data_IF_910645351325
#
_entry.id   IF_910645351325
#
_cell.length_a   1.000
_cell.length_b   1.000
_cell.length_c   1.000
_cell.angle_alpha   90.00
_cell.angle_beta   90.00
_cell.angle_gamma   90.00
#
_symmetry.space_group_name_H-M   'P 1'
#
loop_
_entity.id
_entity.type
_entity.pdbx_description
1 polymer ?
#
# COMPACT_ATOMS: atom_id res chain seq x y z
N UNK A 1 -57.41 42.71 -14.91
CA UNK A 1 -57.57 42.13 -13.79
C UNK A 1 -56.04 41.83 -13.33
N UNK A 2 -55.80 42.12 -11.98
CA UNK A 2 -54.75 42.09 -11.13
C UNK A 2 -53.94 41.09 -11.05
N UNK A 3 -52.33 41.21 -11.87
CA UNK A 3 -51.28 40.45 -11.80
C UNK A 3 -50.11 40.19 -10.80
N UNK A 4 -50.23 39.95 -9.99
CA UNK A 4 -49.20 39.81 -8.43
C UNK A 4 -48.59 39.46 -8.53
N UNK A 5 -47.08 40.51 -8.41
CA UNK A 5 -45.67 40.02 -8.84
C UNK A 5 -45.26 39.49 -7.03
N UNK A 6 -44.72 38.13 -7.29
CA UNK A 6 -43.63 37.67 -6.13
C UNK A 6 -43.15 38.69 -5.76
N UNK A 7 -42.83 38.70 -4.99
CA UNK A 7 -41.51 39.50 -4.27
C UNK A 7 -40.30 38.93 -4.31
N UNK A 8 -39.05 39.54 -5.15
CA UNK A 8 -37.91 38.98 -5.36
C UNK A 8 -36.86 38.19 -3.82
N UNK A 9 -36.69 37.29 -4.14
CA UNK A 9 -35.94 36.67 -2.75
C UNK A 9 -34.22 37.45 -3.07
N UNK A 10 -33.61 37.40 -1.71
CA UNK A 10 -32.33 38.75 -1.82
C UNK A 10 -31.56 37.20 -1.87
N UNK A 11 -30.62 38.04 -2.79
CA UNK A 11 -28.97 36.78 -2.87
C UNK A 11 -28.67 36.21 -2.04
N UNK A 12 -27.87 35.19 -1.07
CA UNK A 12 -27.63 34.29 -0.53
C UNK A 12 -26.16 34.81 -0.32
N UNK A 13 -25.68 35.34 0.87
CA UNK A 13 -24.69 35.51 0.84
C UNK A 13 -23.44 34.95 1.27
N UNK A 14 -22.34 35.09 0.16
CA UNK A 14 -21.28 34.08 0.37
C UNK A 14 -20.88 33.70 1.62
N UNK A 15 -20.49 32.71 2.08
CA UNK A 15 -20.39 32.73 3.12
C UNK A 15 -18.69 32.12 3.12
N UNK A 16 -17.48 33.04 3.60
CA UNK A 16 -16.43 33.24 3.17
C UNK A 16 -15.88 32.06 3.59
N UNK A 17 -15.07 31.32 2.74
CA UNK A 17 -14.52 29.96 2.70
C UNK A 17 -13.46 30.24 3.62
N UNK A 18 -13.40 29.40 4.74
CA UNK A 18 -12.43 29.77 5.51
C UNK A 18 -10.97 28.68 5.26
N UNK A 19 -10.03 29.62 4.47
CA UNK A 19 -8.60 29.17 3.87
C UNK A 19 -7.79 28.12 4.94
N UNK A 20 -7.47 27.03 4.65
CA UNK A 20 -7.03 25.88 5.86
C UNK A 20 -5.88 26.81 6.62
N UNK A 21 -5.39 26.88 7.41
CA UNK A 21 -4.80 27.63 8.12
C UNK A 21 -3.46 26.56 7.85
N UNK A 22 -2.28 27.27 7.74
CA UNK A 22 -1.38 26.98 7.61
C UNK A 22 -0.79 25.88 8.62
N UNK A 23 -0.16 24.43 8.19
CA UNK A 23 -0.21 24.02 9.47
C UNK A 23 1.05 24.30 10.54
N UNK A 24 0.92 24.15 11.76
CA UNK A 24 1.46 24.71 12.53
C UNK A 24 3.30 24.23 12.81
N UNK A 25 4.08 24.81 12.96
CA UNK A 25 5.40 24.64 12.71
C UNK A 25 5.93 23.61 14.23
N UNK A 26 6.81 23.01 13.78
CA UNK A 26 7.05 22.02 14.72
C UNK A 26 8.35 22.62 15.81
N UNK A 27 8.40 22.40 17.05
CA UNK A 27 9.58 22.89 17.98
C UNK A 27 10.62 22.05 17.62
N UNK A 28 11.90 23.27 18.22
CA UNK A 28 13.10 22.58 17.73
C UNK A 28 13.56 21.30 18.57
N UNK A 29 12.68 21.15 19.96
CA UNK A 29 12.97 19.50 20.39
C UNK A 29 12.37 18.74 19.23
N UNK A 30 10.92 18.73 18.93
CA UNK A 30 11.07 18.15 17.99
C UNK A 30 10.92 17.61 16.95
N UNK A 31 11.67 18.50 15.94
CA UNK A 31 12.71 18.35 14.98
C UNK A 31 14.10 17.59 15.12
N UNK A 32 14.68 17.95 16.07
CA UNK A 32 15.87 17.01 16.70
C UNK A 32 15.21 15.39 16.98
N UNK A 33 13.83 15.37 17.62
CA UNK A 33 13.75 13.66 17.73
C UNK A 33 13.46 13.29 16.33
N UNK A 34 12.70 13.56 15.39
CA UNK A 34 12.66 13.53 14.49
C UNK A 34 13.92 13.22 13.33
N UNK A 35 15.06 13.90 13.45
CA UNK A 35 16.31 13.98 13.13
C UNK A 35 17.02 12.89 13.64
N UNK A 36 16.76 12.74 15.15
CA UNK A 36 17.24 11.39 15.70
C UNK A 36 17.06 9.86 15.05
N UNK A 37 15.26 9.73 15.01
CA UNK A 37 14.53 8.76 14.67
C UNK A 37 15.64 8.31 12.80
N UNK A 38 15.69 9.37 12.11
CA UNK A 38 16.05 9.42 10.93
C UNK A 38 17.45 8.58 10.64
N UNK A 39 18.40 9.84 11.58
CA UNK A 39 19.90 9.02 11.58
C UNK A 39 20.41 7.70 12.34
N UNK A 40 19.80 7.45 14.13
CA UNK A 40 19.94 6.78 14.58
C UNK A 40 19.28 5.25 14.55
N UNK A 41 17.89 5.26 14.67
CA UNK A 41 17.16 4.45 14.16
C UNK A 41 16.75 4.05 12.52
N UNK A 42 17.25 4.52 11.70
CA UNK A 42 17.08 4.35 10.75
C UNK A 42 15.22 4.61 9.55
N UNK A 43 14.47 5.29 10.26
CA UNK A 43 13.09 4.93 10.18
C UNK A 43 13.23 5.35 8.66
N UNK A 44 12.12 5.10 8.08
CA UNK A 44 11.55 5.40 6.30
C UNK A 44 11.15 7.13 6.69
N UNK A 45 11.06 7.50 5.37
CA UNK A 45 10.58 8.85 4.80
C UNK A 45 8.63 8.76 5.77
N UNK A 46 8.62 7.62 5.36
CA UNK A 46 6.90 7.78 5.44
C UNK A 46 6.75 7.68 6.53
N UNK A 47 7.41 7.45 7.42
CA UNK A 47 7.07 7.14 9.14
C UNK A 47 7.78 8.28 9.66
N UNK A 48 8.86 9.06 9.17
CA UNK A 48 9.03 10.25 9.70
C UNK A 48 7.86 11.38 9.51
N UNK A 49 7.36 11.55 7.83
CA UNK A 49 5.97 12.15 7.55
C UNK A 49 4.52 12.23 8.68
N UNK A 50 4.68 10.62 8.75
CA UNK A 50 3.40 10.14 9.53
C UNK A 50 3.70 10.85 11.07
N UNK A 51 5.21 10.63 11.39
CA UNK A 51 5.38 11.54 13.10
C UNK A 51 4.80 12.89 12.87
N UNK A 52 5.61 13.17 11.77
CA UNK A 52 5.76 15.03 11.95
C UNK A 52 4.03 15.40 11.82
N UNK A 53 3.44 15.01 11.26
CA UNK A 53 2.18 14.52 11.20
C UNK A 53 1.40 14.71 12.45
N UNK A 54 1.87 13.82 13.36
CA UNK A 54 0.99 13.37 14.23
C UNK A 54 1.41 13.79 15.48
N UNK A 55 2.55 14.57 15.28
CA UNK A 55 3.26 15.80 16.40
C UNK A 55 2.07 17.33 16.08
N UNK A 56 1.79 17.71 14.61
CA UNK A 56 0.93 18.45 14.24
C UNK A 56 -0.18 18.88 15.22
N UNK A 57 -0.45 17.47 15.06
CA UNK A 57 -2.11 17.35 15.65
C UNK A 57 -2.00 17.46 17.18
N UNK A 58 -1.13 17.38 17.59
CA UNK A 58 -0.93 18.08 19.07
C UNK A 58 -1.16 19.12 19.53
N UNK A 59 0.32 20.26 18.69
CA UNK A 59 0.07 21.78 18.64
C UNK A 59 -1.13 22.10 18.27
N UNK A 60 -2.19 21.60 17.10
CA UNK A 60 -3.41 22.07 16.72
C UNK A 60 -4.30 21.81 17.86
N UNK A 61 -4.21 21.24 19.04
CA UNK A 61 -5.41 21.07 20.10
C UNK A 61 -4.22 22.38 21.29
N UNK A 62 -3.36 22.58 21.10
CA UNK A 62 -2.58 23.76 21.91
C UNK A 62 -1.95 24.65 21.48
N UNK A 63 -2.34 25.66 20.94
CA UNK A 63 -1.80 26.48 20.17
C UNK A 63 -0.86 27.38 20.94
N UNK A 64 0.39 27.59 20.45
CA UNK A 64 1.14 28.66 21.39
C UNK A 64 1.52 28.49 22.60
N UNK A 65 1.12 26.87 23.15
CA UNK A 65 1.67 25.85 24.40
C UNK A 65 2.84 25.06 24.09
N UNK A 66 3.64 25.42 25.24
CA UNK A 66 5.20 24.52 24.72
C UNK A 66 4.28 23.05 24.79
N UNK A 67 5.30 22.44 24.22
CA UNK A 67 4.41 20.69 24.09
C UNK A 67 4.76 20.18 25.36
N UNK A 68 6.58 20.57 26.03
CA UNK A 68 6.79 20.11 27.18
C UNK A 68 6.08 20.58 28.14
N UNK A 69 5.69 21.44 28.90
CA UNK A 69 4.59 21.80 29.75
C UNK A 69 3.54 21.18 29.60
N UNK A 70 3.24 20.24 28.79
CA UNK A 70 1.77 19.36 28.56
C UNK A 70 1.43 18.63 29.52
N UNK A 71 0.47 18.28 30.35
CA UNK A 71 0.32 17.19 31.76
C UNK A 71 -0.20 15.78 31.12
N UNK A 72 -0.55 14.97 31.47
CA UNK A 72 -1.33 13.78 31.06
C UNK A 72 -2.18 13.99 30.87
N UNK A 73 -3.21 14.95 31.53
CA UNK A 73 -4.68 14.95 31.51
C UNK A 73 -4.80 15.65 30.37
N UNK A 74 -4.17 17.00 29.98
CA UNK A 74 -4.46 17.55 28.90
C UNK A 74 -3.81 16.71 27.66
N UNK A 75 -2.93 15.59 27.41
CA UNK A 75 -2.65 15.28 26.86
C UNK A 75 -4.10 13.88 26.51
N UNK A 76 -4.68 13.58 27.16
CA UNK A 76 -5.44 12.44 27.39
C UNK A 76 -6.98 13.40 26.83
N UNK A 77 -7.32 15.14 26.96
CA UNK A 77 -8.10 15.68 26.64
C UNK A 77 -7.93 15.93 24.86
N UNK A 78 -6.61 16.10 24.19
CA UNK A 78 -6.84 15.93 22.72
C UNK A 78 -6.73 15.01 22.20
N UNK A 79 -6.39 13.95 23.07
CA UNK A 79 -6.91 12.51 22.31
C UNK A 79 -8.25 12.14 22.19
N UNK A 80 -8.91 12.70 23.13
CA UNK A 80 -10.33 12.67 23.14
C UNK A 80 -10.67 14.08 22.13
N UNK A 81 -10.81 14.90 21.89
CA UNK A 81 -10.72 15.84 20.85
C UNK A 81 -10.44 15.01 19.70
N UNK A 82 -9.61 15.00 19.57
CA UNK A 82 -9.19 14.04 17.79
C UNK A 82 -10.02 13.14 17.76
N UNK A 83 -10.38 12.11 18.64
CA UNK A 83 -11.38 11.50 18.82
C UNK A 83 -13.13 11.77 18.50
N UNK A 84 -13.28 12.87 18.72
CA UNK A 84 -14.25 13.63 18.39
C UNK A 84 -14.32 13.97 17.13
N UNK A 85 -13.20 14.51 16.48
CA UNK A 85 -13.31 15.51 15.63
C UNK A 85 -13.55 14.11 14.41
N UNK A 86 -13.54 12.88 14.91
CA UNK A 86 -14.10 11.89 13.76
C UNK A 86 -12.65 10.89 13.11
N UNK A 87 -10.99 11.35 13.78
CA UNK A 87 -10.12 9.98 13.93
C UNK A 87 -10.35 9.05 13.86
N UNK A 88 -10.06 8.25 13.26
CA UNK A 88 -9.92 6.88 13.15
C UNK A 88 -9.18 5.85 14.36
N UNK A 89 -9.83 5.02 15.30
CA UNK A 89 -9.27 4.66 15.98
C UNK A 89 -7.63 4.07 15.70
N UNK A 90 -7.51 3.56 14.91
CA UNK A 90 -6.32 3.10 14.00
C UNK A 90 -5.00 4.35 13.84
N UNK A 91 -5.64 5.94 13.51
CA UNK A 91 -5.20 6.69 13.52
C UNK A 91 -4.26 7.15 14.92
N UNK A 92 -5.50 7.09 15.93
CA UNK A 92 -5.38 7.57 16.93
C UNK A 92 -4.36 6.63 17.91
N UNK A 93 -4.24 5.35 17.64
CA UNK A 93 -2.98 4.48 18.25
C UNK A 93 -1.30 5.08 17.23
N UNK A 94 -1.40 5.68 16.49
CA UNK A 94 -0.33 6.06 15.85
C UNK A 94 0.46 7.07 16.12
N UNK A 95 -0.80 8.04 16.51
CA UNK A 95 -0.63 9.47 17.10
C UNK A 95 -0.22 9.65 18.58
N UNK A 96 -0.99 8.14 19.22
CA UNK A 96 0.05 8.30 20.54
C UNK A 96 1.15 7.58 20.39
N UNK A 97 1.18 6.72 19.16
CA UNK A 97 3.09 6.06 19.28
C UNK A 97 4.40 7.15 19.16
N UNK A 98 3.38 8.10 18.16
CA UNK A 98 4.48 9.54 17.83
C UNK A 98 4.61 10.06 19.26
N UNK A 99 3.32 10.16 19.71
CA UNK A 99 3.82 11.33 21.09
C UNK A 99 4.37 10.34 22.56
N UNK A 100 4.12 9.44 22.46
CA UNK A 100 4.97 8.41 23.65
C UNK A 100 6.64 8.32 23.44
N UNK A 101 6.88 8.36 22.10
CA UNK A 101 8.25 8.38 21.58
C UNK A 101 9.20 9.39 21.87
N UNK A 102 8.27 10.86 21.22
CA UNK A 102 8.60 11.99 21.77
C UNK A 102 8.88 12.64 23.11
N UNK A 103 7.73 11.93 23.68
CA UNK A 103 7.83 12.51 25.17
C UNK A 103 9.40 11.24 26.16
N UNK A 104 8.97 10.60 25.40
CA UNK A 104 10.29 9.87 25.75
C UNK A 104 11.75 9.74 25.81
N UNK A 105 11.56 10.67 24.59
CA UNK A 105 12.85 11.50 24.69
C UNK A 105 13.27 12.83 25.82
N UNK A 106 12.49 13.18 25.28
CA UNK A 106 11.95 14.42 26.42
C UNK A 106 12.56 14.39 27.52
N UNK A 107 11.71 12.94 28.41
CA UNK A 107 11.82 12.30 29.67
C UNK A 107 13.65 12.57 30.12
N UNK A 108 14.36 11.40 29.09
CA UNK A 108 15.78 11.70 29.14
C UNK A 108 16.21 12.57 29.14
N UNK A 109 16.04 13.63 28.39
CA UNK A 109 16.96 14.93 28.21
C UNK A 109 17.04 15.84 29.13
N UNK A 110 15.56 15.79 29.64
CA UNK A 110 14.82 16.72 31.00
C UNK A 110 14.81 16.22 32.62
N UNK A 111 15.05 14.83 32.36
CA UNK A 111 15.20 14.25 33.52
C UNK A 111 13.77 13.80 34.45
N UNK A 112 13.38 14.37 33.57
CA UNK A 112 11.81 13.65 33.90
C UNK A 112 11.49 12.60 34.51
N UNK A 113 10.45 13.06 35.69
CA UNK A 113 10.56 11.50 36.10
C UNK A 113 9.27 10.06 36.10
N UNK A 114 8.73 10.96 34.57
CA UNK A 114 7.37 10.06 34.19
C UNK A 114 7.26 10.47 32.63
N UNK A 115 6.56 9.50 31.81
CA UNK A 115 6.66 10.23 30.41
C UNK A 115 5.43 10.25 30.68
N UNK A 116 4.80 11.98 30.30
CA UNK A 116 3.44 12.24 30.68
C UNK A 116 2.49 11.36 29.30
N UNK A 117 2.71 10.79 28.18
CA UNK A 117 2.07 10.09 27.41
C UNK A 117 2.30 8.44 27.72
N UNK A 118 2.43 8.03 28.84
CA UNK A 118 3.00 6.88 28.49
C UNK A 118 1.49 5.68 29.40
N UNK A 119 0.64 5.99 29.55
CA UNK A 119 -0.52 5.64 30.22
C UNK A 119 -1.60 5.72 28.92
N UNK A 120 -1.23 6.72 28.24
CA UNK A 120 -2.96 7.17 27.13
C UNK A 120 -3.01 6.10 26.34
N UNK A 121 -4.11 5.49 25.99
CA UNK A 121 -4.70 4.49 25.60
C UNK A 121 -5.61 5.07 24.62
N UNK A 122 -5.09 4.84 23.76
CA UNK A 122 -6.13 4.68 21.92
C UNK A 122 -7.63 3.76 22.22
N UNK A 123 -8.67 4.26 21.98
CA UNK A 123 -9.89 3.34 22.08
C UNK A 123 -9.63 2.25 21.41
N UNK A 124 -10.63 1.48 21.53
CA UNK A 124 -10.32 0.02 21.13
C UNK A 124 -11.15 -0.29 19.99
N UNK A 125 -9.91 -0.76 19.06
CA UNK A 125 -10.39 -0.47 17.84
C UNK A 125 -11.20 -2.56 17.81
N UNK A 126 -12.81 -2.69 17.57
CA UNK A 126 -12.97 -3.69 17.02
C UNK A 126 -12.07 -4.27 15.93
N UNK A 127 -11.71 -5.55 16.17
CA UNK A 127 -10.78 -5.77 14.80
C UNK A 127 -12.13 -6.55 14.09
N UNK A 128 -12.46 -6.06 12.70
CA UNK A 128 -12.90 -7.26 12.09
C UNK A 128 -11.38 -8.29 10.86
N UNK A 129 -11.35 -8.70 11.26
CA UNK A 129 -10.70 -9.64 10.68
C UNK A 129 -10.68 -9.42 9.17
N UNK A 130 -9.54 -8.85 8.87
CA UNK A 130 -9.45 -8.45 7.06
C UNK A 130 -10.05 -9.90 6.63
N UNK A 131 -11.02 -10.43 5.88
CA UNK A 131 -11.95 -11.61 5.18
C UNK A 131 -10.31 -11.07 3.79
N UNK A 132 -9.79 -12.15 3.63
CA UNK A 132 -9.42 -12.65 2.27
C UNK A 132 -10.89 -12.78 1.52
N UNK A 133 -10.44 -12.97 0.46
CA UNK A 133 -11.61 -12.98 -0.53
C UNK A 133 -11.67 -14.40 -0.93
N UNK A 134 -12.85 -14.97 -1.14
CA UNK A 134 -12.18 -16.83 -1.49
C UNK A 134 -11.57 -16.98 -2.51
N UNK A 135 -11.42 -18.70 -3.00
CA UNK A 135 -10.80 -18.54 -3.97
C UNK A 135 -11.81 -18.41 -5.25
N UNK A 136 -13.10 -18.03 -4.91
CA UNK A 136 -14.09 -18.29 -5.98
C UNK A 136 -14.29 -16.52 -6.52
N UNK A 137 -14.16 -15.88 -5.29
CA UNK A 137 -14.19 -14.69 -5.32
C UNK A 137 -13.10 -13.69 -5.79
N UNK A 138 -11.92 -14.72 -5.37
CA UNK A 138 -10.44 -14.08 -6.36
C UNK A 138 -11.11 -14.24 -7.89
N UNK A 139 -11.29 -15.38 -8.20
CA UNK A 139 -11.70 -15.96 -9.73
C UNK A 139 -12.68 -14.88 -10.06
N UNK A 140 -13.87 -14.75 -9.58
CA UNK A 140 -14.57 -13.67 -10.25
C UNK A 140 -14.44 -11.98 -10.36
N UNK A 141 -13.19 -11.87 -9.51
CA UNK A 141 -12.77 -10.71 -9.67
C UNK A 141 -11.61 -10.49 -11.12
N UNK A 142 -11.05 -11.50 -10.71
CA UNK A 142 -9.53 -11.72 -12.10
C UNK A 142 -9.95 -12.37 -13.31
N UNK A 143 -11.29 -13.31 -13.44
CA UNK A 143 -11.34 -13.83 -14.58
C UNK A 143 -12.53 -12.94 -15.46
N UNK A 144 -13.18 -12.09 -14.83
CA UNK A 144 -13.65 -11.08 -14.97
C UNK A 144 -13.31 -11.11 -16.99
N UNK A 145 -14.45 -10.96 -18.00
CA UNK A 145 -14.17 -11.08 -19.57
C UNK A 145 -13.92 -9.55 -19.76
N UNK A 146 -12.71 -9.28 -19.65
CA UNK A 146 -11.63 -8.14 -20.40
C UNK A 146 -11.85 -8.30 -21.86
N UNK A 147 -13.38 -8.17 -22.17
CA UNK A 147 -13.82 -7.99 -23.92
C UNK A 147 -13.52 -6.17 -23.56
N UNK A 148 -12.49 -5.37 -23.88
CA UNK A 148 -12.33 -3.98 -23.77
C UNK A 148 -13.37 -3.93 -25.21
N UNK A 149 -14.45 -3.10 -24.60
CA UNK A 149 -15.48 -2.33 -24.75
C UNK A 149 -14.14 -1.47 -25.90
N UNK A 150 -13.26 -1.42 -25.77
CA UNK A 150 -12.39 -0.34 -26.23
C UNK A 150 -11.25 -0.91 -26.28
N UNK A 151 -10.05 -1.18 -27.39
CA UNK A 151 -8.64 -1.70 -26.96
C UNK A 151 -8.01 -0.46 -26.29
N UNK A 152 -8.27 -0.36 -24.77
CA UNK A 152 -7.68 1.08 -23.93
C UNK A 152 -6.78 0.18 -23.18
N UNK A 153 -5.45 0.77 -23.42
CA UNK A 153 -4.38 0.53 -22.80
C UNK A 153 -4.23 0.20 -21.05
N UNK A 154 -4.86 1.29 -20.37
CA UNK A 154 -5.78 1.37 -19.34
C UNK A 154 -6.43 0.06 -18.26
N UNK A 155 -7.33 -0.60 -19.49
CA UNK A 155 -7.34 -2.05 -19.18
C UNK A 155 -6.90 -3.20 -18.54
N UNK A 156 -5.86 -3.12 -19.75
CA UNK A 156 -4.47 -4.00 -20.06
C UNK A 156 -4.03 -4.02 -19.17
N UNK A 157 -3.38 -2.75 -19.12
CA UNK A 157 -2.60 -2.45 -17.12
C UNK A 157 -3.46 -2.85 -16.23
N UNK A 158 -4.72 -2.55 -15.99
CA UNK A 158 -5.28 -2.95 -14.92
C UNK A 158 -5.03 -4.56 -14.42
N UNK A 159 -5.44 -5.16 -15.91
CA UNK A 159 -5.75 -6.42 -15.38
C UNK A 159 -3.97 -7.14 -15.28
N UNK A 160 -3.01 -6.79 -15.88
CA UNK A 160 -1.90 -7.33 -15.61
C UNK A 160 -1.56 -7.02 -13.95
N UNK A 161 -1.69 -5.77 -13.48
CA UNK A 161 -1.27 -5.16 -12.23
C UNK A 161 -1.96 -6.06 -11.15
N UNK A 162 -3.57 -6.51 -11.07
CA UNK A 162 -4.29 -7.29 -10.17
C UNK A 162 -3.66 -8.72 -10.44
N UNK A 163 -3.69 -9.08 -11.22
CA UNK A 163 -3.52 -10.79 -11.82
C UNK A 163 -1.75 -10.84 -11.18
N UNK A 164 -0.78 -9.79 -11.44
CA UNK A 164 0.23 -10.07 -10.65
C UNK A 164 0.37 -9.35 -9.25
N UNK A 165 -0.63 -8.48 -8.37
CA UNK A 165 -1.08 -9.13 -7.13
C UNK A 165 -0.66 -9.97 -6.48
N UNK A 166 -2.69 -10.93 -7.31
CA UNK A 166 -2.28 -12.13 -6.43
C UNK A 166 -1.75 -13.31 -6.90
N UNK A 167 -0.76 -13.06 -7.82
CA UNK A 167 0.11 -13.78 -8.45
C UNK A 167 1.33 -14.23 -7.45
N UNK A 168 1.81 -12.75 -6.99
CA UNK A 168 3.05 -12.45 -6.28
C UNK A 168 2.75 -12.58 -5.33
N UNK A 169 1.91 -12.14 -4.50
CA UNK A 169 1.89 -11.47 -3.44
C UNK A 169 2.45 -10.11 -2.82
N UNK A 170 2.22 -9.28 -4.23
CA UNK A 170 3.20 -8.31 -3.95
C UNK A 170 2.66 -6.78 -3.06
N UNK A 171 3.70 -6.14 -2.53
CA UNK A 171 2.98 -5.27 -1.81
C UNK A 171 2.95 -3.61 -2.75
N UNK A 172 2.13 -2.82 -2.14
CA UNK A 172 1.88 -1.85 -3.09
C UNK A 172 2.81 -0.95 -3.61
N UNK A 173 3.86 -0.67 -2.61
CA UNK A 173 4.73 -0.22 -2.85
C UNK A 173 5.60 -1.21 -3.72
N UNK A 174 6.13 -2.60 -3.67
CA UNK A 174 6.54 -3.09 -4.69
C UNK A 174 6.48 -3.45 -5.82
N UNK A 175 4.62 -3.35 -6.27
CA UNK A 175 4.63 -3.12 -6.95
C UNK A 175 4.30 -2.26 -8.23
N UNK A 176 4.15 -0.69 -7.29
CA UNK A 176 4.24 0.33 -7.86
C UNK A 176 5.96 0.63 -8.66
N UNK A 177 6.42 0.31 -7.85
CA UNK A 177 8.39 -0.29 -7.67
C UNK A 177 8.73 -0.68 -9.15
N UNK A 178 8.26 -1.34 -9.73
CA UNK A 178 8.22 -2.72 -10.71
C UNK A 178 8.61 -1.82 -11.89
N UNK A 179 10.10 -2.06 -12.30
CA UNK A 179 10.05 -1.57 -14.13
C UNK A 179 10.40 -2.85 -14.82
N UNK A 180 10.24 -2.64 -16.28
CA UNK A 180 9.88 -3.85 -17.20
C UNK A 180 11.54 -4.55 -17.31
N UNK A 181 12.54 -4.49 -16.80
CA UNK A 181 13.58 -4.75 -16.55
C UNK A 181 14.69 -4.18 -15.84
N UNK A 182 15.81 -4.78 -15.58
CA UNK A 182 17.05 -3.86 -14.49
C UNK A 182 17.30 -2.96 -15.64
N UNK A 183 17.54 -1.53 -15.28
CA UNK A 183 17.91 -0.69 -15.61
C UNK A 183 18.75 0.23 -15.10
N UNK A 184 20.09 0.92 -15.41
CA UNK A 184 20.96 1.47 -14.52
C UNK A 184 21.65 2.31 -15.09
N UNK A 185 21.65 3.85 -15.24
CA UNK A 185 22.44 5.39 -15.49
C UNK A 185 22.51 6.04 -14.67
N UNK A 186 23.10 7.46 -14.69
CA UNK A 186 24.19 8.14 -13.78
C UNK A 186 22.86 8.74 -12.51
N UNK A 187 21.54 9.06 -13.65
CA UNK A 187 20.26 9.59 -12.69
C UNK A 187 19.02 8.60 -12.49
N UNK A 188 18.79 7.36 -12.75
CA UNK A 188 18.27 6.30 -12.11
C UNK A 188 18.48 4.51 -11.76
N UNK A 189 18.36 3.87 -10.80
CA UNK A 189 18.60 2.72 -10.91
C UNK A 189 17.36 2.25 -10.50
N UNK A 190 17.04 0.75 -11.05
CA UNK A 190 16.34 0.01 -10.97
C UNK A 190 16.06 -0.53 -9.19
N UNK A 191 14.56 -0.24 -8.44
CA UNK A 191 14.81 -1.03 -7.40
C UNK A 191 14.32 -2.56 -7.05
N UNK A 192 12.79 -2.28 -8.23
CA UNK A 192 12.48 -3.76 -8.25
C UNK A 192 12.25 -3.74 -10.24
N UNK A 193 12.43 -4.98 -10.35
CA UNK A 193 12.30 -5.24 -11.89
C UNK A 193 11.70 -6.80 -11.98
N UNK A 194 11.00 -7.04 -13.75
CA UNK A 194 10.61 -8.04 -14.08
C UNK A 194 11.61 -8.61 -14.53
N UNK A 195 11.98 -9.91 -14.82
CA UNK A 195 12.60 -11.32 -15.46
C UNK A 195 11.75 -11.93 -16.08
N UNK A 196 11.09 -11.57 -17.25
CA UNK A 196 10.15 -12.33 -18.24
C UNK A 196 10.49 -13.23 -18.69
N UNK A 197 11.31 -13.72 -19.22
CA UNK A 197 11.92 -15.08 -19.98
C UNK A 197 11.89 -16.03 -18.60
N UNK A 198 12.24 -15.39 -17.36
CA UNK A 198 12.52 -16.19 -16.21
C UNK A 198 11.52 -17.11 -15.39
N UNK A 199 10.37 -15.88 -15.72
CA UNK A 199 8.94 -15.82 -15.62
C UNK A 199 8.96 -15.66 -13.41
N UNK A 200 9.86 -14.41 -13.31
CA UNK A 200 10.04 -14.09 -11.87
C UNK A 200 10.44 -12.33 -11.84
N UNK A 201 9.84 -11.62 -10.26
CA UNK A 201 10.57 -10.83 -10.47
C UNK A 201 11.26 -10.70 -9.51
N UNK A 202 12.20 -9.57 -9.39
CA UNK A 202 13.09 -8.73 -8.41
C UNK A 202 12.62 -8.08 -7.93
N UNK A 203 12.28 -7.72 -6.51
CA UNK A 203 11.31 -7.09 -5.00
C UNK A 203 12.94 -6.32 -4.39
N UNK A 204 12.19 -4.69 -4.15
CA UNK A 204 13.31 -4.59 -2.88
C UNK A 204 12.47 -4.53 -2.18
N UNK A 205 12.80 -5.36 -0.70
CA UNK A 205 11.80 -5.02 0.32
C UNK A 205 12.22 -3.89 1.55
N UNK A 206 11.77 -3.72 2.52
CA UNK A 206 12.62 -3.02 3.88
C UNK A 206 13.59 -3.34 3.85
N UNK A 207 14.67 -2.25 4.47
CA UNK A 207 15.82 -2.13 4.45
C UNK A 207 16.73 -2.55 3.26
N UNK A 208 16.30 -2.59 2.37
CA UNK A 208 17.02 -2.51 0.71
C UNK A 208 17.24 -3.73 0.24
N UNK A 209 16.63 -4.95 1.37
CA UNK A 209 16.97 -6.43 0.99
C UNK A 209 15.95 -6.81 -0.32
N UNK A 210 16.53 -7.21 -1.30
CA UNK A 210 16.12 -7.86 -2.73
C UNK A 210 15.49 -9.32 -2.05
N UNK A 211 14.25 -10.17 -3.40
CA UNK A 211 13.91 -11.14 -3.23
C UNK A 211 13.41 -11.38 -4.43
N UNK A 212 13.12 -12.33 -5.20
CA UNK A 212 12.98 -13.43 -6.47
C UNK A 212 11.67 -13.52 -6.25
N UNK A 213 10.81 -13.78 -6.76
CA UNK A 213 9.10 -13.89 -6.63
C UNK A 213 8.86 -14.99 -7.83
N UNK A 214 7.86 -15.74 -7.82
CA UNK A 214 7.74 -16.36 -8.95
C UNK A 214 6.33 -15.25 -10.18
N UNK A 215 6.12 -15.71 -11.00
CA UNK A 215 5.06 -14.95 -11.73
C UNK A 215 4.49 -16.34 -11.95
N UNK A 216 2.78 -16.51 -12.04
CA UNK A 216 2.16 -17.80 -12.62
C UNK A 216 1.54 -17.24 -13.87
N UNK A 217 1.02 -18.35 -14.46
CA UNK A 217 1.01 -18.21 -15.77
C UNK A 217 -0.20 -17.44 -16.25
N UNK A 218 -1.36 -17.45 -15.57
CA UNK A 218 -2.28 -16.09 -15.78
C UNK A 218 -1.77 -14.71 -15.87
N UNK A 219 -1.17 -14.26 -14.91
CA UNK A 219 0.12 -13.24 -14.38
C UNK A 219 0.65 -12.67 -15.97
N UNK A 220 1.46 -14.08 -15.74
CA UNK A 220 2.44 -14.13 -17.27
C UNK A 220 1.80 -13.81 -18.67
N UNK A 221 0.53 -13.81 -18.68
CA UNK A 221 -0.37 -13.95 -19.88
C UNK A 221 -0.58 -12.33 -20.17
N UNK A 222 -1.03 -11.88 -18.92
CA UNK A 222 -1.68 -11.23 -18.45
C UNK A 222 -0.27 -9.67 -18.67
N UNK A 223 0.81 -10.06 -18.70
CA UNK A 223 1.73 -9.16 -18.22
C UNK A 223 2.48 -8.83 -19.84
N UNK A 224 2.42 -10.19 -20.63
CA UNK A 224 2.69 -10.20 -22.40
C UNK A 224 1.83 -9.34 -22.84
N UNK A 225 0.50 -9.27 -22.80
CA UNK A 225 -0.55 -8.54 -23.37
C UNK A 225 -0.26 -6.76 -23.14
N UNK A 226 -0.35 -6.77 -21.59
CA UNK A 226 0.09 -5.35 -21.26
C UNK A 226 1.26 -5.06 -21.99
N UNK A 227 2.37 -5.51 -21.90
CA UNK A 227 3.49 -4.88 -22.79
C UNK A 227 3.82 -4.91 -23.79
N UNK A 228 2.75 -5.27 -25.16
CA UNK A 228 2.55 -5.13 -26.13
C UNK A 228 1.60 -3.92 -26.40
N UNK A 229 0.69 -2.96 -25.62
CA UNK A 229 0.25 -1.90 -25.46
C UNK A 229 0.41 -0.74 -24.31
N UNK A 230 1.90 -1.23 -23.84
CA UNK A 230 2.77 -0.31 -22.94
C UNK A 230 3.22 0.96 -23.83
N UNK A 231 3.49 0.51 -25.01
CA UNK A 231 3.83 1.86 -25.71
C UNK A 231 3.34 2.97 -26.00
N UNK A 232 1.81 3.24 -26.34
CA UNK A 232 0.42 3.46 -26.34
C UNK A 232 0.83 4.94 -25.21
N UNK A 233 1.03 4.43 -23.98
CA UNK A 233 1.18 5.31 -22.74
C UNK A 233 2.90 5.63 -22.18
N UNK A 234 3.78 4.59 -22.77
CA UNK A 234 4.69 5.03 -22.48
C UNK A 234 5.36 5.86 -23.82
N UNK A 235 5.18 6.16 -24.49
CA UNK A 235 5.66 7.48 -25.40
C UNK A 235 4.95 8.59 -24.85
N UNK A 236 4.62 8.98 -23.39
CA UNK A 236 3.91 10.09 -22.71
C UNK A 236 4.79 10.15 -21.77
N UNK A 237 6.12 9.59 -21.34
CA UNK A 237 7.14 9.69 -20.60
C UNK A 237 8.12 10.29 -20.68
N UNK A 238 8.15 11.55 -19.39
CA UNK A 238 9.36 12.53 -19.49
C UNK A 238 10.78 12.51 -18.63
N UNK A 239 10.88 11.47 -18.20
CA UNK A 239 11.96 11.29 -17.34
C UNK A 239 12.32 9.37 -17.26
N UNK A 240 13.55 9.18 -17.20
CA UNK A 240 13.92 7.79 -17.08
C UNK A 240 13.52 6.82 -16.19
N UNK A 241 13.09 7.60 -14.81
CA UNK A 241 11.95 6.66 -14.33
C UNK A 241 10.60 6.11 -15.12
N UNK A 242 10.34 6.94 -15.36
CA UNK A 242 8.84 6.74 -16.63
C UNK A 242 8.97 5.87 -17.18
N UNK A 243 10.19 6.30 -18.32
CA UNK A 243 10.35 5.30 -19.30
C UNK A 243 10.59 3.93 -18.91
N UNK A 244 10.93 3.43 -17.55
CA UNK A 244 11.61 2.17 -17.07
C UNK A 244 10.29 1.38 -16.60
N UNK A 245 9.25 2.52 -15.88
CA UNK A 245 8.23 2.06 -15.04
C UNK A 245 7.70 0.56 -15.89
N UNK A 246 7.30 -0.50 -15.15
CA UNK A 246 6.55 -1.65 -15.38
C UNK A 246 4.83 -1.40 -15.44
N UNK A 247 4.42 -0.27 -14.89
CA UNK A 247 3.27 0.16 -15.00
C UNK A 247 3.27 1.76 -14.89
N UNK A 248 2.09 2.29 -15.76
CA UNK A 248 1.78 3.68 -15.95
C UNK A 248 1.27 4.46 -16.19
N UNK A 249 0.98 5.41 -15.49
CA UNK A 249 -0.68 6.55 -15.81
C UNK A 249 -0.83 6.55 -16.93
N UNK A 250 -2.25 7.08 -16.97
CA UNK A 250 -2.64 7.68 -18.28
C UNK A 250 -1.95 8.83 -19.03
N UNK A 251 -0.43 9.63 -18.14
CA UNK A 251 -0.35 10.52 -18.76
C UNK A 251 1.11 10.50 -18.80
N UNK A 252 1.90 8.45 -18.82
CA UNK A 252 3.11 8.46 -19.48
C UNK A 252 4.20 8.41 -17.87
N UNK A 253 3.52 9.29 -16.74
CA UNK A 253 4.54 9.06 -15.64
C UNK A 253 4.11 7.69 -14.92
N UNK A 254 5.02 7.40 -14.25
CA UNK A 254 5.33 5.90 -13.15
C UNK A 254 3.90 5.89 -12.46
N UNK A 255 2.87 4.80 -12.48
CA UNK A 255 1.79 5.13 -11.86
C UNK A 255 1.72 5.07 -10.09
N UNK A 256 0.92 6.20 -9.79
CA UNK A 256 1.01 6.33 -8.21
C UNK A 256 0.13 5.75 -7.35
N UNK A 257 0.78 4.81 -6.12
CA UNK A 257 -0.25 4.01 -5.32
C UNK A 257 -1.78 4.16 -5.10
N UNK A 258 -1.82 5.81 -4.83
CA UNK A 258 -3.18 5.89 -4.81
C UNK A 258 -4.38 5.63 -6.19
N UNK A 259 -3.88 5.60 -7.44
CA UNK A 259 -4.42 5.05 -8.79
C UNK A 259 -4.88 3.67 -8.51
N UNK A 260 -3.47 2.98 -8.35
CA UNK A 260 -3.71 1.35 -8.43
C UNK A 260 -5.05 1.46 -7.50
N UNK A 261 -5.04 2.07 -5.90
CA UNK A 261 -6.33 1.74 -5.12
C UNK A 261 -7.27 1.91 -5.62
N UNK A 262 -7.44 3.07 -6.35
CA UNK A 262 -8.82 3.64 -7.18
C UNK A 262 -9.44 2.48 -8.02
N UNK A 263 -8.04 2.21 -9.28
CA UNK A 263 -8.67 1.69 -10.18
C UNK A 263 -8.88 -0.20 -9.76
N UNK A 264 -8.06 -0.79 -8.52
CA UNK A 264 -8.86 -1.67 -8.15
C UNK A 264 -10.05 -1.34 -7.54
N UNK A 265 -10.70 -1.18 -6.91
CA UNK A 265 -11.68 -0.43 -6.23
C UNK A 265 -12.79 -0.56 -7.32
N UNK A 266 -12.35 0.22 -7.75
CA UNK A 266 -13.44 0.53 -9.22
C UNK A 266 -13.91 -0.64 -9.98
N UNK A 267 -12.67 -1.72 -10.29
CA UNK A 267 -13.05 -2.67 -11.09
C UNK A 267 -13.23 -4.36 -9.99
N UNK A 268 -13.11 -4.37 -8.92
CA UNK A 268 -13.73 -4.96 -7.90
C UNK A 268 -15.59 -4.26 -7.52
N UNK A 269 -15.70 -3.18 -7.84
CA UNK A 269 -17.36 -2.44 -7.86
C UNK A 269 -17.59 -3.31 -9.50
N UNK A 270 -17.47 -3.37 -9.90
CA UNK A 270 -17.87 -3.06 -11.53
C UNK A 270 -17.58 -5.23 -11.32
N UNK A 271 -16.95 -5.80 -10.98
CA UNK A 271 -17.20 -7.31 -10.63
C UNK A 271 -18.30 -7.66 -10.03
N UNK A 272 -18.95 -6.90 -9.20
CA UNK A 272 -20.18 -7.60 -8.18
C UNK A 272 -19.68 -7.57 -7.30
N UNK A 273 -18.47 -7.89 -6.64
CA UNK A 273 -17.97 -8.31 -5.26
C UNK A 273 -18.75 -7.28 -4.72
N UNK A 274 -19.55 -8.09 -3.25
CA UNK A 274 -19.84 -7.64 -2.17
C UNK A 274 -19.17 -6.91 -1.00
N UNK A 275 -17.78 -7.15 -1.30
CA UNK A 275 -16.69 -6.74 -0.53
C UNK A 275 -15.92 -5.51 -0.77
N UNK A 276 -14.77 -4.70 -0.26
CA UNK A 276 -14.46 -3.90 -0.30
C UNK A 276 -12.96 -4.84 -0.75
N UNK A 277 -12.28 -4.69 -1.65
CA UNK A 277 -10.90 -4.88 -2.25
C UNK A 277 -10.10 -3.88 -2.00
N UNK A 278 -9.13 -4.33 -1.54
CA UNK A 278 -7.85 -3.04 -1.75
C UNK A 278 -6.79 -4.08 -1.90
N UNK A 279 -5.38 -3.65 -2.52
CA UNK A 279 -4.10 -4.52 -2.70
C UNK A 279 -3.59 -5.41 -1.49
N UNK A 280 -4.05 -4.98 -0.10
CA UNK A 280 -3.53 -5.36 1.48
C UNK A 280 -4.91 -7.07 1.06
N UNK A 281 -5.72 -6.77 0.79
CA UNK A 281 -6.53 -7.93 0.71
C UNK A 281 -6.25 -8.95 -0.18
N UNK A 282 -6.09 -8.75 -1.68
CA UNK A 282 -5.55 -9.24 -2.79
C UNK A 282 -4.13 -10.15 -2.12
N UNK A 283 -3.31 -9.84 -1.41
CA UNK A 283 -1.76 -10.35 -0.71
C UNK A 283 -2.36 -11.37 0.74
N UNK A 284 -3.35 -11.01 0.75
CA UNK A 284 -3.96 -11.32 2.14
C UNK A 284 -4.79 -12.87 1.60
N UNK A 285 -5.55 -12.80 0.52
CA UNK A 285 -5.65 -13.84 -0.43
C UNK A 285 -4.89 -14.82 -0.79
N UNK A 286 -3.55 -13.97 -1.61
CA UNK A 286 -2.54 -14.80 -2.02
C UNK A 286 -1.95 -15.87 -0.70
N UNK A 287 -1.51 -15.58 0.39
CA UNK A 287 -1.26 -16.16 1.43
C UNK A 287 -2.04 -16.94 2.18
N UNK A 288 -3.53 -16.52 2.14
CA UNK A 288 -4.07 -17.75 2.48
C UNK A 288 -4.77 -18.74 2.11
N UNK A 289 -4.53 -18.45 0.60
CA UNK A 289 -4.57 -20.03 -0.25
C UNK A 289 -3.43 -20.27 -0.62
N UNK A 290 -2.31 -20.03 -0.78
CA UNK A 290 -1.20 -20.33 -0.86
C UNK A 290 -0.98 -21.51 0.45
N UNK A 291 -1.23 -20.77 2.02
CA UNK A 291 -0.90 -21.65 3.12
C UNK A 291 -1.62 -22.60 3.26
N UNK A 292 -2.89 -23.07 2.84
CA UNK A 292 -3.95 -23.60 2.17
C UNK A 292 -3.71 -24.91 1.77
N UNK A 293 -2.73 -24.52 0.67
CA UNK A 293 -2.67 -26.13 -0.50
C UNK A 293 -1.34 -26.41 -0.44
N UNK A 294 -0.61 -25.51 0.28
CA UNK A 294 1.05 -25.50 0.31
C UNK A 294 1.93 -26.42 1.29
N UNK A 295 2.10 -27.75 1.23
CA UNK A 295 2.66 -28.69 2.15
C UNK A 295 3.72 -27.77 2.54
N UNK A 296 4.75 -26.72 2.33
CA UNK A 296 5.64 -26.63 2.94
C UNK A 296 5.74 -24.73 3.80
N UNK A 297 5.05 -24.44 4.77
CA UNK A 297 5.12 -23.16 5.44
C UNK A 297 5.70 -22.59 5.50
N UNK A 298 7.24 -23.17 5.42
CA UNK A 298 8.10 -22.15 5.21
C UNK A 298 8.73 -21.43 3.69
N UNK A 299 8.51 -22.15 2.82
CA UNK A 299 8.49 -21.25 1.84
C UNK A 299 7.43 -19.84 1.34
N UNK A 300 6.30 -20.57 1.93
CA UNK A 300 5.55 -19.62 2.05
C UNK A 300 5.53 -18.48 2.38
N UNK A 301 6.16 -18.63 3.87
CA UNK A 301 6.64 -17.26 4.70
C UNK A 301 7.92 -16.68 4.07
N UNK A 302 8.83 -16.87 3.26
CA UNK A 302 9.93 -16.42 2.55
C UNK A 302 9.31 -16.32 1.15
N UNK A 303 8.03 -16.56 0.30
CA UNK A 303 7.33 -15.64 -1.00
C UNK A 303 6.92 -14.28 -0.29
N UNK A 304 6.17 -14.38 1.30
CA UNK A 304 5.86 -13.34 1.35
C UNK A 304 6.66 -12.52 2.38
N UNK A 305 7.69 -12.61 2.39
CA UNK A 305 9.23 -11.90 2.86
C UNK A 305 8.97 -10.96 4.39
N UNK A 306 8.00 -12.49 5.50
CA UNK A 306 7.75 -12.26 6.68
C UNK A 306 9.08 -11.80 7.43
N UNK A 307 9.68 -10.88 7.88
CA UNK A 307 11.09 -10.15 8.55
C UNK A 307 11.12 -11.24 9.78
N UNK A 308 10.91 -11.81 10.31
CA UNK A 308 10.48 -12.70 12.06
C UNK A 308 11.87 -13.69 11.70
N UNK A 309 12.51 -14.51 10.88
CA UNK A 309 13.23 -15.18 10.68
C UNK A 309 14.80 -14.70 10.41
N UNK A 310 15.42 -14.72 11.63
CA UNK A 310 16.54 -13.86 11.92
C UNK A 310 17.76 -15.00 10.94
N UNK A 311 18.11 -15.13 9.51
CA UNK A 311 19.17 -15.11 8.91
C UNK A 311 18.93 -14.44 7.18
N UNK A 312 20.08 -14.10 7.30
CA UNK A 312 20.46 -13.28 6.03
C UNK A 312 20.89 -15.14 5.41
N UNK A 313 19.74 -15.71 4.49
CA UNK A 313 20.45 -16.36 4.03
C UNK A 313 20.58 -15.89 2.11
N UNK A 314 21.52 -16.19 1.75
CA UNK A 314 22.16 -15.77 0.36
C UNK A 314 21.24 -17.10 -0.49
N UNK A 315 19.81 -16.85 -0.85
CA UNK A 315 19.63 -17.75 -2.08
C UNK A 315 20.09 -18.05 -2.83
N UNK A 316 20.49 -19.55 -2.91
CA UNK A 316 20.83 -20.29 -3.99
C UNK A 316 19.60 -20.22 -5.07
N UNK A 317 20.13 -20.71 -6.60
CA UNK A 317 19.35 -20.74 -7.48
C UNK A 317 18.29 -21.94 -7.35
N UNK A 318 18.97 -22.91 -6.39
CA UNK A 318 18.45 -24.12 -5.82
C UNK A 318 17.21 -24.04 -4.81
N UNK A 319 17.46 -22.81 -4.07
CA UNK A 319 16.53 -22.83 -3.37
C UNK A 319 15.47 -21.93 -3.97
N UNK A 320 15.30 -21.27 -5.28
CA UNK A 320 14.62 -20.39 -5.47
C UNK A 320 13.65 -21.45 -6.46
N UNK A 321 14.21 -22.45 -7.48
CA UNK A 321 13.46 -23.28 -7.81
C UNK A 321 12.30 -24.38 -7.34
N UNK A 322 13.02 -24.40 -6.02
CA UNK A 322 12.04 -25.33 -4.73
C UNK A 322 11.03 -24.46 -4.43
N UNK A 323 11.19 -22.91 -4.15
CA UNK A 323 9.79 -22.53 -4.05
C UNK A 323 9.39 -21.98 -5.08
N UNK A 324 9.79 -22.40 -6.07
CA UNK A 324 8.83 -22.03 -7.81
C UNK A 324 7.77 -23.61 -7.79
N UNK A 325 8.68 -24.39 -7.59
CA UNK A 325 7.60 -25.65 -7.43
C UNK A 325 6.91 -25.61 -6.47
N UNK A 326 7.25 -25.09 -5.09
CA UNK A 326 5.86 -25.37 -3.72
C UNK A 326 4.70 -24.47 -4.36
N UNK A 327 5.61 -23.31 -5.41
CA UNK A 327 4.10 -22.23 -5.54
C UNK A 327 3.41 -22.88 -6.68
N UNK A 328 3.59 -23.76 -7.51
CA UNK A 328 3.20 -24.33 -9.22
C UNK A 328 2.21 -24.94 -8.61
N UNK A 329 3.05 -26.04 -7.39
CA UNK A 329 1.66 -27.27 -6.87
C UNK A 329 0.56 -26.52 -5.79
N UNK A 330 1.09 -25.27 -5.23
CA UNK A 330 -0.25 -25.07 -3.97
C UNK A 330 -0.94 -23.54 -4.99
N UNK A 331 -0.57 -22.48 -5.62
CA UNK A 331 -1.39 -21.72 -6.21
C UNK A 331 -1.92 -22.13 -7.03
N UNK A 332 -3.77 -21.65 -6.57
CA UNK A 332 -4.56 -22.05 -7.65
C UNK A 332 -4.79 -21.36 -9.25
N UNK A 333 -4.00 -19.79 -9.56
CA UNK A 333 -3.72 -20.30 -10.88
C UNK A 333 -2.48 -20.08 -11.24
N UNK A 334 -1.32 -20.94 -10.66
CA UNK A 334 -0.25 -21.68 -11.21
C UNK A 334 -0.61 -22.67 -11.82
N UNK A 335 -1.05 -23.76 -11.82
CA UNK A 335 -1.50 -24.86 -12.07
C UNK A 335 -1.63 -24.99 -13.45
N UNK A 336 -1.25 -25.49 -14.64
CA UNK A 336 -1.84 -25.88 -16.30
C UNK A 336 -3.44 -26.69 -15.97
N UNK A 337 -4.18 -26.49 -16.49
CA UNK A 337 -5.09 -27.01 -16.41
C UNK A 337 -5.13 -28.40 -17.44
N UNK A 338 -4.09 -29.20 -17.42
CA UNK A 338 -4.26 -30.98 -17.68
C UNK A 338 -5.14 -31.31 -17.77
N UNK A 339 -6.25 -30.85 -18.23
CA UNK A 339 -7.71 -31.50 -18.58
C UNK A 339 -7.67 -31.46 -20.51
N UNK A 340 -6.67 -32.91 -20.65
CA UNK A 340 -7.24 -33.70 -21.81
C UNK A 340 -6.75 -34.87 -21.21
N UNK A 341 -7.43 -35.69 -20.65
CA UNK A 341 -7.77 -37.48 -20.73
C UNK A 341 -8.33 -37.68 -19.57
N UNK A 342 -9.75 -37.40 -19.38
CA UNK A 342 -10.59 -38.33 -19.31
C UNK A 342 -12.04 -38.67 -19.99
N UNK A 343 -11.68 -39.20 -21.11
CA UNK A 343 -12.61 -39.45 -21.77
C UNK A 343 -12.36 -41.26 -21.23
N UNK A 344 -13.68 -41.87 -20.98
CA UNK A 344 -13.57 -43.33 -20.64
C UNK A 344 -14.69 -43.85 -21.75
N UNK A 345 -13.76 -44.44 -22.39
CA UNK A 345 -13.98 -45.47 -23.55
C UNK A 345 -15.24 -45.89 -23.16
N UNK A 346 -16.76 -46.02 -24.11
CA UNK A 346 -17.48 -47.21 -24.25
C UNK A 346 -18.22 -46.63 -24.71
#
# INVERSE_FOLDING_TARGET
MSGLKKPDRPPSGDKPQKQPAAPPALSPAMQNWLHQLSHEKRYSEHTLSAYRNDLRHLLAQYPGTDPDTLTQSQLRQAVARLHAQGLAPRSLARILAAWRGYYQSRTKELGWPLNPAASLKAPKIGRPLPKALSVDQTQQLLDRPTAPIQDDPVSWRNQAMFELFYSSGLRLAELVSLDTHYYQDTQYQSKSWLLLDDRELVVSGKGGKTRRLPVGEKALHALQQWLEKRPALASLATSADASAALFLGARGARIHPRMVQQELESYARASGLPVHVHPHSLRHSFASHLLQSAQDLRAVQELLGHTNISTTQIYTRLDFQHLAQAYDQAHPRAQRKNRASDKPDE
#
